data_IF_789849454114
#
_entry.id   IF_789849454114
#
_cell.length_a   1.000
_cell.length_b   1.000
_cell.length_c   1.000
_cell.angle_alpha   90.00
_cell.angle_beta   90.00
_cell.angle_gamma   90.00
#
_symmetry.space_group_name_H-M   'P 1'
#
loop_
_entity.id
_entity.type
_entity.pdbx_description
1 polymer ?
#
# COMPACT_ATOMS: atom_id res chain seq x y z
N UNK A 1 -1.01 4.56 -10.99
CA UNK A 1 0.16 4.65 -9.83
C UNK A 1 1.62 4.25 -10.07
N UNK A 2 2.56 4.69 -9.58
CA UNK A 2 3.77 4.12 -9.01
C UNK A 2 3.95 2.31 -9.07
N UNK A 3 5.13 2.38 -9.48
CA UNK A 3 5.03 0.53 -9.53
C UNK A 3 5.21 0.03 -8.12
N UNK A 4 6.02 1.08 -7.34
CA UNK A 4 6.03 0.22 -5.67
C UNK A 4 4.34 0.42 -5.14
N UNK A 5 3.86 1.35 -5.01
CA UNK A 5 2.36 1.84 -4.31
C UNK A 5 1.18 0.74 -4.89
N UNK A 6 1.30 0.19 -6.48
CA UNK A 6 0.81 -0.63 -7.07
C UNK A 6 1.02 -1.85 -6.90
N UNK A 7 2.34 -2.37 -6.32
CA UNK A 7 2.90 -3.92 -5.84
C UNK A 7 2.45 -3.74 -4.65
N UNK A 8 2.56 -2.71 -3.61
CA UNK A 8 2.15 -3.22 -1.99
C UNK A 8 0.44 -3.09 -2.39
N UNK A 9 -0.65 -2.30 -3.22
CA UNK A 9 -1.71 -2.54 -3.19
C UNK A 9 -2.12 -3.52 -3.48
N UNK A 10 -1.34 -4.94 -4.61
CA UNK A 10 -1.62 -5.87 -5.23
C UNK A 10 -1.64 -7.00 -4.02
N UNK A 11 -0.68 -6.72 -3.09
CA UNK A 11 -0.30 -7.69 -2.33
C UNK A 11 -1.14 -7.56 -1.00
N UNK A 12 -1.88 -6.36 -0.40
CA UNK A 12 -2.50 -6.55 0.33
C UNK A 12 -3.70 -6.86 0.06
N UNK A 13 -4.21 -6.39 -1.12
CA UNK A 13 -5.70 -7.01 -2.12
C UNK A 13 -5.38 -8.69 -2.19
N UNK A 14 -4.47 -9.20 -2.25
CA UNK A 14 -3.92 -10.72 -2.62
C UNK A 14 -4.29 -11.22 -0.91
N UNK A 15 -3.29 -11.06 -0.31
CA UNK A 15 -3.61 -11.57 1.16
C UNK A 15 -4.78 -11.26 1.89
N UNK A 16 -4.95 -9.55 2.02
CA UNK A 16 -5.90 -8.98 3.04
C UNK A 16 -7.57 -8.98 2.47
N UNK A 17 -7.88 -8.99 1.15
CA UNK A 17 -8.86 -8.98 -0.06
C UNK A 17 -9.39 -7.78 0.16
N UNK A 18 -10.56 -7.60 -0.13
CA UNK A 18 -11.81 -6.18 -0.37
C UNK A 18 -11.60 -5.28 0.78
N UNK A 19 -11.12 -5.55 2.29
CA UNK A 19 -11.11 -5.02 3.71
C UNK A 19 -9.77 -4.80 3.86
N UNK A 20 -8.75 -5.34 3.52
CA UNK A 20 -7.45 -4.99 2.99
C UNK A 20 -6.65 -3.93 2.65
N UNK A 21 -7.32 -3.36 1.71
CA UNK A 21 -7.36 -2.61 0.13
C UNK A 21 -8.04 -1.04 0.91
N UNK A 22 -9.40 -1.35 1.47
CA UNK A 22 -9.97 -0.61 2.22
C UNK A 22 -9.39 0.61 3.44
N UNK A 23 -9.05 -0.80 4.20
CA UNK A 23 -7.62 -0.16 5.26
C UNK A 23 -6.75 0.41 5.11
N UNK A 24 -6.21 0.00 4.08
CA UNK A 24 -4.99 0.76 3.32
C UNK A 24 -5.38 2.35 2.96
N UNK A 25 -6.01 2.16 2.23
CA UNK A 25 -7.07 3.58 2.09
C UNK A 25 -7.19 4.57 3.17
N UNK A 26 -7.69 4.26 4.06
CA UNK A 26 -8.31 4.73 5.54
C UNK A 26 -6.66 4.88 6.28
N UNK A 27 -5.68 4.36 6.29
CA UNK A 27 -4.45 4.14 6.99
C UNK A 27 -3.65 5.33 6.59
N UNK A 28 -3.35 5.33 5.11
CA UNK A 28 -3.00 6.21 4.36
C UNK A 28 -3.24 7.25 3.87
N UNK A 29 -4.22 7.60 3.88
CA UNK A 29 -5.24 9.10 3.52
C UNK A 29 -4.87 8.98 2.39
N UNK A 30 -4.92 8.04 1.62
CA UNK A 30 -4.22 8.64 -0.16
C UNK A 30 -5.45 7.87 -0.76
N UNK A 31 -5.94 8.34 -1.63
CA UNK A 31 -6.87 7.44 -2.32
C UNK A 31 -5.91 6.97 -4.10
N UNK A 32 -6.22 5.88 -4.86
CA UNK A 32 -6.27 6.07 -5.53
C UNK A 32 -5.60 6.50 -7.13
N UNK A 33 -6.70 7.57 -6.99
CA UNK A 33 -6.38 8.57 -7.68
C UNK A 33 -5.09 9.23 -7.74
N UNK A 34 -4.54 10.01 -6.02
CA UNK A 34 -4.19 10.66 -5.48
C UNK A 34 -2.22 9.82 -5.61
N UNK A 35 -2.37 9.14 -5.23
CA UNK A 35 -1.41 7.33 -5.31
C UNK A 35 -1.22 7.10 -6.92
N UNK A 36 -2.20 7.60 -7.78
CA UNK A 36 -1.49 7.72 -9.13
C UNK A 36 -0.29 8.92 -9.52
N UNK A 37 -1.12 10.30 -9.22
CA UNK A 37 -0.18 11.19 -9.00
C UNK A 37 1.00 11.33 -8.50
N UNK A 38 0.80 11.00 -7.11
CA UNK A 38 2.26 11.13 -6.55
C UNK A 38 3.58 9.83 -6.96
N UNK A 39 3.10 9.03 -7.58
CA UNK A 39 4.26 8.19 -8.44
C UNK A 39 5.46 7.91 -7.45
N UNK A 40 5.21 6.71 -6.75
CA UNK A 40 6.20 6.40 -5.22
C UNK A 40 7.00 7.85 -4.64
N UNK A 41 6.57 8.11 -4.80
CA UNK A 41 7.41 9.38 -3.60
C UNK A 41 7.48 8.99 -2.39
N UNK A 42 8.91 8.98 -1.83
CA UNK A 42 9.28 7.94 -0.96
C UNK A 42 8.35 8.42 0.45
N UNK A 43 7.69 9.71 1.20
CA UNK A 43 7.33 9.57 1.49
C UNK A 43 5.76 8.95 1.63
N UNK A 44 4.83 8.73 0.81
CA UNK A 44 3.70 7.87 0.13
C UNK A 44 3.83 6.69 0.43
N UNK A 45 5.45 6.01 -0.42
CA UNK A 45 5.66 4.95 -0.48
C UNK A 45 6.00 4.22 1.42
N UNK A 46 6.64 5.27 1.91
CA UNK A 46 6.72 4.78 3.48
C UNK A 46 5.55 4.85 4.45
N UNK A 47 4.93 5.18 4.09
CA UNK A 47 2.92 5.76 4.84
C UNK A 47 2.48 4.26 4.32
N UNK A 48 2.59 3.71 2.98
CA UNK A 48 1.76 2.22 2.05
C UNK A 48 2.79 1.17 3.07
N UNK A 49 3.84 1.00 2.72
CA UNK A 49 4.18 0.01 3.52
C UNK A 49 4.21 0.12 4.70
N UNK A 50 4.26 1.05 5.88
CA UNK A 50 3.84 0.95 7.16
C UNK A 50 2.64 0.51 7.53
N UNK A 51 1.64 1.08 6.68
CA UNK A 51 0.19 0.44 6.78
C UNK A 51 0.11 -0.90 6.56
N UNK A 52 0.44 -0.79 4.79
CA UNK A 52 0.87 -2.44 4.62
C UNK A 52 0.86 -3.51 5.78
N UNK A 53 2.04 -3.06 6.45
CA UNK A 53 3.13 -3.97 7.20
C UNK A 53 1.30 -4.30 8.41
N UNK A 54 1.24 -3.28 8.80
CA UNK A 54 0.17 -3.08 10.34
C UNK A 54 -1.35 -4.08 9.72
N UNK A 55 -1.48 -4.26 8.01
CA UNK A 55 -2.27 -4.87 7.85
C UNK A 55 -2.32 -5.88 8.15
N UNK A 56 -0.93 -6.44 7.47
CA UNK A 56 -1.01 -8.09 6.79
C UNK A 56 -0.28 -8.88 7.91
N UNK A 57 0.25 -7.71 8.90
CA UNK A 57 0.63 -8.37 10.31
C UNK A 57 2.12 -8.71 9.88
N UNK A 58 2.91 -8.43 8.88
CA UNK A 58 3.73 -9.22 8.16
C UNK A 58 4.49 -8.06 7.36
N UNK A 59 5.77 -8.34 7.25
CA UNK A 59 6.87 -7.26 6.91
C UNK A 59 6.50 -7.30 5.17
N UNK A 60 6.11 -5.95 4.65
CA UNK A 60 5.68 -5.53 3.36
C UNK A 60 6.95 -5.36 2.32
N UNK A 61 8.16 -5.26 3.37
CA UNK A 61 9.52 -5.43 2.64
C UNK A 61 10.09 -6.74 2.16
N UNK A 62 9.04 -7.91 2.63
CA UNK A 62 9.70 -9.20 2.41
C UNK A 62 8.99 -9.43 1.33
N UNK A 63 7.50 -9.34 1.32
CA UNK A 63 6.96 -9.54 0.29
C UNK A 63 7.52 -8.79 -1.35
N UNK A 64 7.83 -7.53 -0.95
CA UNK A 64 8.19 -6.72 -2.73
C UNK A 64 9.53 -7.08 -3.38
N UNK A 65 10.30 -8.37 -2.75
CA UNK A 65 11.03 -9.07 -3.15
C UNK A 65 11.36 -9.68 -4.40
#
# INVERSE_FOLDING_TARGET
MGKILEQIYKIVEAKGGLPGRVKLAQKTGVSKQQATFDRDKAAVVKRFKRAATEILETDIEELLK
#
